data_IF_188204978188
#
_entry.id   IF_188204978188
#
_cell.length_a   1.000
_cell.length_b   1.000
_cell.length_c   1.000
_cell.angle_alpha   90.00
_cell.angle_beta   90.00
_cell.angle_gamma   90.00
#
_symmetry.space_group_name_H-M   'P 1'
#
loop_
_entity.id
_entity.type
_entity.pdbx_description
1 polymer ?
#
# COMPACT_ATOMS: atom_id res chain seq x y z
N UNK A 1 41.18 50.90 77.64
CA UNK A 1 42.33 51.98 77.18
C UNK A 1 42.77 52.03 75.95
N UNK A 2 41.84 52.95 75.46
CA UNK A 2 42.09 54.35 74.80
C UNK A 2 42.98 54.28 73.70
N UNK A 3 41.99 54.71 72.64
CA UNK A 3 42.11 55.49 71.30
C UNK A 3 43.65 55.70 70.70
N UNK A 4 43.05 55.68 69.51
CA UNK A 4 44.08 56.43 68.43
C UNK A 4 43.27 56.38 67.05
N UNK A 5 42.80 57.58 66.56
CA UNK A 5 42.34 58.14 65.52
C UNK A 5 43.33 58.48 65.16
N UNK A 6 43.59 58.74 63.45
CA UNK A 6 44.35 59.67 62.57
C UNK A 6 43.14 59.31 61.08
N UNK A 7 42.98 60.92 60.92
CA UNK A 7 42.85 60.82 60.27
C UNK A 7 43.37 61.91 58.92
N UNK A 8 43.76 61.29 57.63
CA UNK A 8 43.93 62.31 56.59
C UNK A 8 43.28 61.89 55.09
N UNK A 9 42.59 62.92 54.84
CA UNK A 9 42.00 63.41 53.81
C UNK A 9 42.18 63.16 52.04
N UNK A 10 41.64 62.43 50.83
CA UNK A 10 41.55 63.51 50.07
C UNK A 10 40.60 62.93 49.01
N UNK A 11 40.05 64.07 48.72
CA UNK A 11 38.94 63.77 47.15
C UNK A 11 37.84 62.32 47.17
N UNK A 12 36.50 63.35 46.47
CA UNK A 12 35.92 62.73 45.62
C UNK A 12 36.05 62.45 44.19
N UNK A 13 35.16 61.46 43.90
CA UNK A 13 34.13 61.57 43.26
C UNK A 13 33.70 59.94 42.23
N UNK A 14 31.99 59.86 42.23
CA UNK A 14 31.11 59.32 41.48
C UNK A 14 31.64 58.52 40.76
N UNK A 15 31.15 57.12 40.08
CA UNK A 15 30.68 56.68 39.17
C UNK A 15 30.46 55.07 39.20
N UNK A 16 29.47 54.78 38.51
CA UNK A 16 28.72 53.30 38.43
C UNK A 16 28.92 52.36 38.67
N UNK A 17 28.22 51.05 39.11
CA UNK A 17 27.43 50.14 38.76
C UNK A 17 27.81 49.28 37.40
N UNK A 18 28.18 48.35 36.90
CA UNK A 18 28.08 47.57 35.90
C UNK A 18 27.95 46.11 36.53
N UNK A 19 26.41 45.60 36.44
CA UNK A 19 25.82 44.87 36.10
C UNK A 19 26.32 43.89 34.95
N UNK A 20 27.45 42.95 34.78
CA UNK A 20 27.19 41.78 33.22
C UNK A 20 25.75 41.68 32.81
N UNK A 21 25.93 42.01 31.53
CA UNK A 21 24.69 42.24 30.98
C UNK A 21 24.70 40.73 29.92
N UNK A 22 26.00 40.18 29.52
CA UNK A 22 26.69 38.99 28.72
C UNK A 22 26.21 37.54 29.31
N UNK A 23 25.51 37.42 30.29
CA UNK A 23 24.91 36.14 30.82
C UNK A 23 23.13 36.16 30.72
N UNK A 24 22.40 37.21 30.32
CA UNK A 24 20.92 37.64 30.01
C UNK A 24 20.53 37.42 28.39
N UNK A 25 21.52 37.47 27.91
CA UNK A 25 21.17 37.64 25.87
C UNK A 25 21.68 35.94 25.41
N UNK A 26 22.01 35.40 26.22
CA UNK A 26 22.25 34.05 26.06
C UNK A 26 21.13 32.81 26.59
N UNK A 27 20.64 33.31 27.55
CA UNK A 27 19.52 32.28 27.66
C UNK A 27 18.20 32.77 27.29
N UNK A 28 17.84 34.02 26.47
CA UNK A 28 17.00 34.99 25.57
C UNK A 28 17.11 34.31 24.50
N UNK A 29 18.09 34.44 23.61
CA UNK A 29 18.27 33.78 22.35
C UNK A 29 18.61 32.09 22.38
N UNK A 30 18.37 31.61 23.33
CA UNK A 30 18.09 29.74 23.26
C UNK A 30 16.54 29.54 23.58
N UNK A 31 15.98 30.49 24.38
CA UNK A 31 14.36 30.41 24.35
C UNK A 31 13.64 30.76 22.95
N UNK A 32 13.83 31.30 22.32
CA UNK A 32 12.99 32.15 21.11
C UNK A 32 13.82 31.01 20.02
N UNK A 33 14.97 30.17 20.01
CA UNK A 33 15.68 29.62 18.99
C UNK A 33 14.56 28.25 19.31
N UNK A 34 14.69 27.42 20.36
CA UNK A 34 13.49 26.13 20.18
C UNK A 34 11.99 26.33 20.03
N UNK A 35 12.00 27.50 20.42
CA UNK A 35 10.15 28.10 19.79
C UNK A 35 10.23 27.95 18.48
N UNK A 36 10.73 28.34 17.49
CA UNK A 36 11.41 28.40 16.07
C UNK A 36 10.75 26.93 15.70
N UNK A 37 11.73 26.49 16.56
CA UNK A 37 12.09 24.76 15.60
C UNK A 37 10.92 23.78 16.17
N UNK A 38 10.41 24.28 16.98
CA UNK A 38 8.74 23.70 17.82
C UNK A 38 7.84 23.98 16.51
N UNK A 39 7.40 24.34 16.36
CA UNK A 39 6.33 25.38 15.40
C UNK A 39 6.62 24.73 13.66
N UNK A 40 7.79 25.26 13.83
CA UNK A 40 8.48 24.74 12.62
C UNK A 40 7.81 22.80 11.61
N UNK A 41 8.45 21.91 13.24
CA UNK A 41 7.66 20.77 13.44
C UNK A 41 6.25 20.91 13.03
N UNK A 42 5.66 21.65 14.49
CA UNK A 42 4.11 21.49 13.96
C UNK A 42 3.47 21.86 12.72
N UNK A 43 4.13 22.88 11.73
CA UNK A 43 4.02 23.31 10.59
C UNK A 43 3.88 22.00 9.71
N UNK A 44 4.93 21.14 9.87
CA UNK A 44 5.35 20.22 8.98
C UNK A 44 3.96 18.93 9.00
N UNK A 45 3.87 18.71 10.98
CA UNK A 45 2.72 17.75 10.89
C UNK A 45 1.54 18.21 10.49
N UNK A 46 1.00 18.99 10.13
CA UNK A 46 -0.06 20.11 10.00
C UNK A 46 -0.13 19.94 8.22
N UNK A 47 0.74 19.56 7.47
CA UNK A 47 0.96 19.52 6.32
C UNK A 47 1.05 21.12 5.58
N UNK A 48 1.12 21.96 6.10
CA UNK A 48 1.82 23.44 6.27
C UNK A 48 3.32 23.59 5.69
N UNK A 49 4.01 22.97 4.66
CA UNK A 49 5.81 22.96 4.63
C UNK A 49 5.72 24.78 4.17
N UNK A 50 5.16 25.15 3.74
CA UNK A 50 5.72 26.74 3.50
C UNK A 50 5.77 27.33 4.69
N UNK A 51 4.99 27.10 5.30
CA UNK A 51 5.16 28.03 6.71
C UNK A 51 6.22 27.56 7.43
N UNK A 52 6.79 26.06 7.23
CA UNK A 52 8.05 25.85 8.39
C UNK A 52 9.18 26.88 7.73
N UNK A 53 9.38 26.56 5.96
CA UNK A 53 10.13 27.30 5.26
C UNK A 53 10.70 28.41 5.80
N UNK A 54 9.26 29.19 6.00
CA UNK A 54 9.69 31.04 6.28
C UNK A 54 10.51 31.02 7.18
N UNK A 55 10.10 30.24 8.62
CA UNK A 55 11.06 30.70 9.71
C UNK A 55 12.11 29.81 9.97
N UNK A 56 12.32 28.64 9.30
CA UNK A 56 13.35 27.85 9.35
C UNK A 56 14.57 28.49 8.45
N UNK A 57 14.11 29.28 6.89
CA UNK A 57 15.27 29.60 6.02
C UNK A 57 15.79 31.42 6.73
N UNK A 58 14.96 31.95 7.64
CA UNK A 58 15.76 33.30 8.66
C UNK A 58 16.33 32.82 9.90
N UNK A 59 15.98 31.51 10.56
CA UNK A 59 16.64 30.92 11.80
C UNK A 59 18.08 30.24 11.68
N UNK A 60 18.05 29.67 9.91
CA UNK A 60 19.44 28.99 9.24
C UNK A 60 20.56 30.49 9.54
N UNK A 61 20.00 31.30 8.82
CA UNK A 61 21.01 33.22 8.55
C UNK A 61 21.91 33.19 9.83
N UNK A 62 21.16 32.90 10.80
CA UNK A 62 21.62 33.40 12.06
C UNK A 62 22.20 32.06 13.24
N UNK A 63 21.79 30.72 12.60
CA UNK A 63 22.46 29.34 12.75
C UNK A 63 22.47 28.62 11.92
N UNK A 64 23.48 28.69 11.44
CA UNK A 64 23.79 27.92 10.35
C UNK A 64 24.14 26.75 10.62
N UNK A 65 24.86 26.36 12.08
CA UNK A 65 25.57 24.61 11.97
C UNK A 65 24.07 24.33 13.19
N UNK A 66 23.10 24.82 13.36
CA UNK A 66 22.07 23.96 14.19
C UNK A 66 21.48 22.89 13.16
N UNK A 67 21.76 21.58 13.71
CA UNK A 67 21.38 19.98 12.95
C UNK A 67 19.98 20.23 13.16
N UNK A 68 19.23 20.41 13.82
CA UNK A 68 17.82 20.54 13.73
C UNK A 68 17.03 21.17 12.52
N UNK A 69 17.46 22.41 12.73
CA UNK A 69 16.81 23.34 11.58
C UNK A 69 17.49 22.98 10.38
N UNK A 70 18.77 22.39 9.89
CA UNK A 70 18.94 21.86 8.39
C UNK A 70 17.95 21.03 8.30
N UNK A 71 17.70 19.75 9.03
CA UNK A 71 16.59 18.83 8.87
C UNK A 71 15.36 19.15 8.81
N UNK A 72 14.68 19.73 9.43
CA UNK A 72 13.20 20.35 8.95
C UNK A 72 13.05 20.82 7.94
N UNK A 73 14.01 21.73 7.71
CA UNK A 73 14.11 23.04 6.31
C UNK A 73 13.76 21.31 5.51
N UNK A 74 15.23 20.34 5.31
CA UNK A 74 15.14 19.60 4.13
C UNK A 74 13.86 18.60 4.18
N UNK A 75 13.25 18.21 5.03
CA UNK A 75 11.71 18.03 5.21
C UNK A 75 10.75 18.86 4.50
N UNK A 76 10.66 20.29 4.87
CA UNK A 76 9.76 21.65 4.09
C UNK A 76 10.12 21.40 2.86
N UNK A 77 11.55 21.70 2.25
CA UNK A 77 12.21 21.39 0.67
C UNK A 77 11.11 20.26 -0.07
N UNK A 78 11.78 19.06 0.85
CA UNK A 78 10.75 17.99 0.07
C UNK A 78 9.82 17.78 0.09
N UNK A 79 9.10 17.94 0.81
CA UNK A 79 7.38 18.05 0.81
C UNK A 79 6.63 19.10 0.57
N UNK A 80 7.16 20.36 -0.23
CA UNK A 80 7.41 20.92 -1.44
C UNK A 80 8.01 21.11 -2.93
N UNK A 81 8.57 19.76 -3.01
CA UNK A 81 9.44 18.97 -3.89
C UNK A 81 10.52 19.95 -4.73
N UNK A 82 10.48 20.45 -3.65
CA UNK A 82 11.78 21.63 -3.82
C UNK A 82 13.32 20.39 -3.53
N UNK A 83 13.78 19.32 -4.39
CA UNK A 83 14.60 18.15 -3.98
C UNK A 83 15.88 18.20 -3.78
N UNK A 84 16.26 19.50 -4.76
CA UNK A 84 17.84 19.90 -4.67
C UNK A 84 18.08 20.49 -3.53
N UNK A 85 17.22 21.19 -2.91
CA UNK A 85 17.41 22.46 -1.54
C UNK A 85 17.45 21.43 -0.48
N UNK A 86 16.15 20.32 -0.81
CA UNK A 86 16.52 19.19 0.44
C UNK A 86 17.60 18.34 0.09
N UNK A 87 18.14 17.97 -1.06
CA UNK A 87 19.40 16.93 -0.48
C UNK A 87 20.27 18.20 0.21
N UNK A 88 20.42 19.51 -0.10
CA UNK A 88 21.27 20.17 0.74
C UNK A 88 21.48 20.27 2.31
N UNK A 89 20.23 20.52 2.45
CA UNK A 89 20.01 20.71 3.88
C UNK A 89 20.10 19.33 4.59
N UNK A 90 19.75 18.15 4.49
CA UNK A 90 19.80 16.92 4.65
C UNK A 90 21.28 16.74 4.85
N UNK A 91 22.08 16.58 3.43
CA UNK A 91 23.61 16.47 3.70
C UNK A 91 24.03 16.90 4.81
N UNK A 92 23.82 18.14 5.08
CA UNK A 92 24.39 19.24 6.00
C UNK A 92 23.75 18.80 7.53
N UNK A 93 22.66 18.66 7.65
CA UNK A 93 22.25 18.25 8.86
C UNK A 93 22.74 16.67 9.51
N UNK A 94 23.32 15.89 8.30
CA UNK A 94 23.54 14.11 8.70
C UNK A 94 25.12 14.43 8.84
N UNK A 95 26.52 15.40 8.35
CA UNK A 95 27.21 15.80 8.67
C UNK A 95 27.39 16.33 10.58
N UNK A 96 26.62 17.33 10.60
CA UNK A 96 26.33 17.97 11.84
C UNK A 96 25.86 17.00 12.74
N UNK A 97 25.10 16.10 12.69
CA UNK A 97 24.75 14.50 14.02
C UNK A 97 25.57 13.95 13.92
N UNK A 98 26.95 14.19 13.68
CA UNK A 98 28.23 13.56 13.31
C UNK A 98 28.25 12.37 15.25
N UNK A 99 28.21 13.53 16.04
CA UNK A 99 27.94 12.84 17.54
C UNK A 99 26.85 12.62 18.08
N UNK A 100 25.66 12.52 16.98
CA UNK A 100 24.20 11.86 17.42
C UNK A 100 23.98 11.04 16.79
N UNK A 101 24.25 9.93 16.89
CA UNK A 101 23.38 8.51 15.68
C UNK A 101 22.52 8.31 15.24
N UNK A 102 21.31 8.49 16.43
CA UNK A 102 19.86 8.08 16.07
C UNK A 102 19.88 9.53 15.02
N UNK A 103 19.67 10.73 15.41
CA UNK A 103 19.85 11.75 14.19
C UNK A 103 20.29 11.89 13.17
N UNK A 104 21.45 11.22 13.01
CA UNK A 104 22.21 11.61 11.81
C UNK A 104 21.83 10.12 11.17
N UNK A 105 21.25 8.64 11.77
CA UNK A 105 20.52 7.94 11.34
C UNK A 105 19.25 8.63 10.14
N UNK A 106 18.36 9.25 11.02
CA UNK A 106 17.11 9.96 10.62
C UNK A 106 17.26 10.90 9.72
N UNK A 107 17.84 11.99 9.86
CA UNK A 107 18.70 12.59 8.02
C UNK A 107 19.03 11.80 7.16
N UNK A 108 19.60 10.51 7.52
CA UNK A 108 20.36 10.21 6.40
C UNK A 108 19.31 9.50 5.44
N UNK A 109 17.94 8.93 6.59
CA UNK A 109 17.07 8.21 5.89
C UNK A 109 16.36 8.78 4.79
N UNK A 110 15.52 10.32 5.83
CA UNK A 110 15.31 11.03 5.00
C UNK A 110 15.83 11.52 3.79
N UNK A 111 17.13 12.06 3.94
CA UNK A 111 17.74 12.05 2.31
C UNK A 111 17.73 11.05 1.21
N UNK A 112 17.78 9.46 1.86
CA UNK A 112 17.62 8.64 0.96
C UNK A 112 15.99 8.79 0.24
N UNK A 113 15.25 9.15 1.24
CA UNK A 113 13.71 8.97 0.44
C UNK A 113 13.67 10.35 -0.73
N UNK A 114 14.14 10.92 0.16
CA UNK A 114 14.08 12.35 -0.75
C UNK A 114 14.97 12.21 -2.50
N UNK A 115 15.92 11.07 -2.14
CA UNK A 115 16.50 10.94 -3.22
C UNK A 115 15.77 9.98 -4.76
N UNK A 116 15.18 8.83 -3.87
CA UNK A 116 13.75 8.14 -4.20
C UNK A 116 13.24 8.72 -5.00
N UNK A 117 12.22 9.80 -4.10
CA UNK A 117 11.30 10.76 -5.04
C UNK A 117 11.43 11.51 -6.37
N UNK A 118 12.58 11.49 -6.93
CA UNK A 118 13.45 12.41 -7.27
C UNK A 118 13.47 11.59 -8.89
N UNK A 119 14.04 10.02 -7.94
CA UNK A 119 14.58 9.01 -9.53
C UNK A 119 15.97 8.77 -9.03
N UNK A 120 16.41 9.56 -7.86
CA UNK A 120 18.26 9.10 -8.41
C UNK A 120 18.44 8.07 -7.04
N UNK A 121 17.80 6.78 -7.60
CA UNK A 121 18.04 5.63 -6.89
C UNK A 121 19.18 5.44 -6.52
N UNK A 122 20.41 5.68 -7.59
CA UNK A 122 21.98 5.22 -7.15
C UNK A 122 22.40 6.18 -6.05
N UNK A 123 21.65 7.01 -5.87
CA UNK A 123 22.32 8.13 -4.57
C UNK A 123 21.54 7.26 -3.05
N UNK A 124 20.49 7.35 -3.45
CA UNK A 124 19.56 6.98 -2.02
C UNK A 124 20.24 5.60 -1.63
N UNK A 125 20.72 4.50 -2.64
CA UNK A 125 21.08 3.07 -2.28
C UNK A 125 22.49 3.27 -1.75
N UNK A 126 23.30 4.89 -2.21
CA UNK A 126 24.36 4.96 -1.64
C UNK A 126 24.57 5.31 0.21
N UNK A 127 23.26 6.02 0.17
CA UNK A 127 23.06 6.65 1.55
C UNK A 127 22.55 5.35 2.27
N UNK A 128 21.64 4.68 1.80
CA UNK A 128 20.71 3.71 2.82
C UNK A 128 21.89 2.07 3.20
N UNK A 129 23.47 2.08 2.10
CA UNK A 129 24.01 1.28 2.10
C UNK A 129 25.43 1.95 3.82
N UNK A 130 25.03 3.49 3.85
CA UNK A 130 25.64 3.85 4.95
C UNK A 130 25.10 3.39 6.15
N UNK A 131 23.78 3.53 6.42
CA UNK A 131 22.39 3.26 7.31
C UNK A 131 22.46 2.08 8.05
N UNK A 132 22.39 1.10 6.90
CA UNK A 132 22.52 -0.04 7.05
C UNK A 132 23.74 -0.79 7.92
N UNK A 133 24.97 -0.36 7.61
CA UNK A 133 26.51 -0.30 8.12
C UNK A 133 26.49 0.20 9.32
N UNK A 134 25.77 0.87 9.77
CA UNK A 134 25.81 1.30 10.91
C UNK A 134 25.00 1.64 11.87
N UNK A 135 24.29 0.31 11.83
CA UNK A 135 23.02 0.01 12.61
C UNK A 135 22.45 -1.59 12.56
N UNK A 136 22.25 -1.84 13.76
CA UNK A 136 21.68 -3.57 14.10
C UNK A 136 19.79 -3.42 14.40
N UNK A 137 19.46 -1.97 14.43
CA UNK A 137 18.44 -1.77 14.97
C UNK A 137 17.23 -2.78 13.85
N UNK A 138 15.93 -3.38 14.70
CA UNK A 138 15.41 -4.15 13.68
C UNK A 138 14.40 -2.86 12.59
N UNK A 139 13.94 -2.22 13.72
CA UNK A 139 13.34 -1.29 13.00
C UNK A 139 13.76 0.02 11.57
N UNK A 140 14.72 -0.19 12.18
CA UNK A 140 15.59 0.82 10.67
C UNK A 140 15.77 0.36 9.70
N UNK A 141 16.31 -1.23 10.15
CA UNK A 141 16.60 -2.57 9.02
C UNK A 141 14.99 -2.64 7.93
N UNK A 142 14.34 -2.55 8.91
CA UNK A 142 13.13 -2.98 8.15
C UNK A 142 12.50 -1.45 7.71
N UNK A 143 12.67 -0.10 7.64
CA UNK A 143 12.41 0.80 7.07
C UNK A 143 13.29 1.07 5.98
N UNK A 144 15.00 0.43 5.80
CA UNK A 144 15.28 0.56 4.39
C UNK A 144 15.29 -0.45 3.87
N UNK A 145 14.44 -1.69 4.14
CA UNK A 145 14.13 -2.91 3.32
C UNK A 145 12.61 -2.29 2.54
N UNK A 146 11.54 -1.70 3.25
CA UNK A 146 10.53 -0.74 2.41
C UNK A 146 10.95 0.09 1.42
N UNK A 147 12.13 0.57 1.33
CA UNK A 147 12.42 2.06 0.77
C UNK A 147 13.45 1.26 -0.26
N UNK A 148 13.60 -0.03 -0.16
CA UNK A 148 14.88 -0.83 -1.53
C UNK A 148 13.69 -2.08 -2.37
N UNK A 149 12.80 -2.39 -1.83
CA UNK A 149 11.89 -3.36 -1.97
C UNK A 149 10.91 -4.40 -1.34
N UNK A 150 10.77 -5.62 -1.84
CA UNK A 150 9.47 -6.34 -1.10
C UNK A 150 10.08 -6.65 0.37
N UNK A 151 9.46 -6.76 1.01
CA UNK A 151 9.57 -7.12 2.65
C UNK A 151 9.64 -8.56 2.80
N UNK A 152 9.22 -9.27 2.01
CA UNK A 152 9.37 -10.76 2.19
C UNK A 152 10.29 -10.93 0.93
N UNK A 153 10.26 -12.63 1.13
CA UNK A 153 10.73 -13.34 -0.62
C UNK A 153 9.90 -13.54 -1.22
N UNK A 154 10.16 -12.94 -2.29
CA UNK A 154 9.54 -13.09 -3.46
C UNK A 154 9.96 -14.31 -4.59
N UNK A 155 9.13 -15.03 -5.27
CA UNK A 155 9.61 -15.73 -6.39
C UNK A 155 8.17 -15.92 -7.73
N UNK A 156 8.53 -14.93 -9.10
CA UNK A 156 8.28 -15.07 -10.16
C UNK A 156 7.47 -16.39 -10.81
N UNK A 157 6.20 -16.84 -10.52
CA UNK A 157 5.71 -17.86 -11.22
C UNK A 157 5.44 -18.50 -12.33
N UNK A 158 5.18 -17.57 -13.54
CA UNK A 158 4.80 -17.25 -14.61
C UNK A 158 6.23 -16.60 -15.22
N UNK A 159 6.12 -17.49 -16.74
CA UNK A 159 7.13 -16.30 -17.75
C UNK A 159 6.62 -16.31 -19.21
N UNK A 160 7.29 -15.72 -19.97
CA UNK A 160 7.10 -15.49 -21.41
C UNK A 160 6.68 -13.99 -21.52
N UNK A 161 5.83 -13.79 -22.81
CA UNK A 161 5.66 -12.50 -23.45
C UNK A 161 4.56 -12.10 -22.97
N UNK A 162 3.56 -13.31 -22.24
CA UNK A 162 2.25 -13.16 -21.82
C UNK A 162 1.96 -12.56 -20.95
N UNK A 163 0.47 -11.46 -20.52
CA UNK A 163 -0.11 -11.18 -19.30
C UNK A 163 -0.88 -12.38 -19.08
N UNK A 164 -0.39 -12.46 -17.30
CA UNK A 164 -1.06 -13.45 -16.31
C UNK A 164 -1.64 -12.56 -15.14
N UNK A 165 -2.99 -13.12 -14.82
CA UNK A 165 -3.79 -11.73 -13.77
C UNK A 165 -4.58 -13.06 -13.20
N UNK A 166 -5.53 -12.02 -11.64
CA UNK A 166 -6.08 -12.96 -11.25
C UNK A 166 -6.03 -14.33 -10.78
N UNK A 167 -4.50 -14.15 -9.59
CA UNK A 167 -4.33 -15.04 -9.42
C UNK A 167 -5.32 -15.60 -7.90
N UNK A 168 -5.96 -16.25 -8.09
CA UNK A 168 -6.13 -17.23 -6.47
C UNK A 168 -6.00 -18.60 -6.08
N UNK A 169 -5.92 -18.98 -4.98
CA UNK A 169 -5.88 -20.31 -4.48
C UNK A 169 -6.53 -21.15 -4.56
N UNK A 170 -6.70 -22.28 -4.97
CA UNK A 170 -7.64 -23.66 -4.04
C UNK A 170 -7.61 -23.63 -2.51
N UNK A 171 -8.98 -24.00 -2.09
CA UNK A 171 -9.42 -23.78 -1.21
C UNK A 171 -8.14 -24.43 0.03
N UNK A 172 -7.57 -25.66 -0.64
CA UNK A 172 -6.98 -26.60 0.10
C UNK A 172 -5.25 -26.20 0.13
N UNK A 173 -4.77 -24.62 -0.80
CA UNK A 173 -3.96 -24.03 -0.93
C UNK A 173 -2.70 -24.50 -1.71
N UNK A 174 -3.38 -25.43 -2.54
CA UNK A 174 -2.05 -26.26 -2.95
C UNK A 174 -2.01 -26.09 -4.40
N UNK A 175 -2.89 -25.42 -5.31
CA UNK A 175 -2.56 -24.99 -6.66
C UNK A 175 -3.39 -23.41 -6.35
N UNK A 176 -2.61 -22.62 -7.75
CA UNK A 176 -3.38 -21.30 -8.24
C UNK A 176 -3.92 -21.29 -8.75
N UNK A 177 -5.54 -21.00 -9.24
CA UNK A 177 -6.18 -20.80 -10.55
C UNK A 177 -5.71 -19.20 -11.22
N UNK A 178 -5.77 -18.86 -12.31
CA UNK A 178 -5.35 -17.68 -12.76
C UNK A 178 -6.02 -17.54 -14.37
N UNK A 179 -5.71 -16.31 -14.85
CA UNK A 179 -6.42 -15.96 -16.28
C UNK A 179 -5.18 -15.92 -17.30
N UNK A 180 -4.69 -16.07 -18.08
CA UNK A 180 -3.83 -15.57 -19.03
C UNK A 180 -3.87 -15.48 -20.52
N UNK A 181 -3.26 -15.29 -21.18
CA UNK A 181 -3.19 -14.64 -22.49
C UNK A 181 -2.41 -15.13 -23.24
N UNK A 182 -1.84 -16.53 -22.80
CA UNK A 182 -0.88 -17.13 -23.26
C UNK A 182 -1.45 -17.88 -24.70
N UNK A 183 -2.75 -17.67 -25.33
CA UNK A 183 -3.82 -18.19 -26.11
C UNK A 183 -4.16 -17.29 -26.78
N UNK A 184 -3.64 -15.85 -27.47
CA UNK A 184 -4.70 -14.99 -28.17
C UNK A 184 -6.36 -14.72 -27.18
N UNK A 185 -6.32 -15.04 -26.34
CA UNK A 185 -7.91 -14.64 -25.53
C UNK A 185 -7.48 -14.99 -23.86
N UNK A 186 -7.89 -14.56 -23.27
CA UNK A 186 -7.97 -14.81 -21.70
C UNK A 186 -8.07 -16.27 -21.21
N UNK A 187 -7.71 -16.90 -20.71
CA UNK A 187 -7.89 -18.31 -20.05
C UNK A 187 -7.30 -18.56 -19.24
N UNK A 188 -8.45 -19.64 -18.67
CA UNK A 188 -7.72 -19.88 -17.07
C UNK A 188 -7.41 -21.17 -17.13
N UNK A 189 -6.54 -21.18 -16.48
CA UNK A 189 -5.21 -21.87 -16.12
C UNK A 189 -5.25 -22.50 -14.55
N UNK A 190 -4.53 -23.78 -14.23
CA UNK A 190 -4.72 -24.10 -12.61
C UNK A 190 -2.91 -24.42 -12.93
N UNK A 191 -1.95 -23.76 -11.46
CA UNK A 191 -0.66 -23.99 -11.70
C UNK A 191 -0.08 -24.60 -10.17
N UNK A 192 0.50 -25.47 -9.80
CA UNK A 192 1.41 -25.38 -8.36
C UNK A 192 2.18 -24.26 -8.22
N UNK A 193 2.41 -24.34 -6.87
CA UNK A 193 3.04 -23.36 -6.13
C UNK A 193 4.85 -23.34 -6.71
N UNK A 194 4.95 -24.08 -7.57
CA UNK A 194 5.85 -24.11 -8.47
C UNK A 194 6.07 -23.33 -9.49
N UNK A 195 5.35 -23.06 -10.06
CA UNK A 195 4.83 -22.44 -11.21
C UNK A 195 4.65 -23.31 -12.28
N UNK A 196 4.52 -24.18 -12.32
CA UNK A 196 3.95 -25.45 -13.16
C UNK A 196 2.45 -25.67 -13.40
N UNK A 197 2.46 -24.94 -14.98
CA UNK A 197 0.78 -25.54 -15.09
C UNK A 197 0.56 -26.83 -14.76
N UNK A 198 -0.62 -27.30 -14.25
CA UNK A 198 -0.80 -28.02 -14.12
C UNK A 198 -2.36 -28.54 -15.21
N UNK A 199 -3.15 -27.39 -15.24
CA UNK A 199 -4.04 -27.57 -16.46
C UNK A 199 -4.97 -26.47 -16.86
N UNK A 200 -5.03 -26.24 -18.38
CA UNK A 200 -5.66 -25.58 -19.08
C UNK A 200 -7.21 -25.87 -18.56
N UNK A 201 -8.81 -24.58 -17.83
CA UNK A 201 -9.96 -25.12 -17.78
C UNK A 201 -10.74 -24.53 -18.53
N UNK A 202 -10.53 -23.39 -19.31
CA UNK A 202 -11.40 -23.17 -20.15
C UNK A 202 -11.12 -23.00 -21.42
N UNK A 203 -11.42 -23.02 -22.95
CA UNK A 203 -11.30 -23.39 -23.99
C UNK A 203 -12.18 -22.21 -24.90
N UNK A 204 -12.33 -21.13 -24.98
CA UNK A 204 -12.63 -19.75 -25.48
C UNK A 204 -12.74 -19.35 -26.92
N UNK A 205 -13.02 -18.75 -27.93
CA UNK A 205 -12.77 -18.48 -29.14
C UNK A 205 -13.29 -17.04 -28.82
N UNK A 206 -13.64 -16.28 -28.52
CA UNK A 206 -14.58 -15.36 -28.72
C UNK A 206 -14.61 -14.66 -27.41
N UNK A 207 -14.43 -14.82 -26.29
CA UNK A 207 -14.33 -14.51 -24.56
C UNK A 207 -13.11 -14.62 -23.99
N UNK A 208 -12.93 -13.60 -22.81
CA UNK A 208 -11.97 -13.04 -22.45
C UNK A 208 -12.28 -13.72 -21.28
N UNK A 209 -12.10 -14.72 -20.77
CA UNK A 209 -12.29 -15.37 -19.12
C UNK A 209 -11.30 -14.96 -18.03
N UNK A 210 -11.86 -14.61 -16.96
CA UNK A 210 -10.60 -14.33 -16.15
C UNK A 210 -11.27 -13.84 -14.57
N UNK A 211 -10.96 -13.25 -13.95
CA UNK A 211 -11.06 -13.69 -12.33
C UNK A 211 -11.69 -14.15 -11.77
N UNK A 212 -11.16 -15.61 -11.86
CA UNK A 212 -11.25 -17.33 -11.19
C UNK A 212 -11.38 -16.96 -9.87
N UNK A 213 -12.45 -17.77 -9.05
CA UNK A 213 -12.00 -18.10 -7.81
C UNK A 213 -13.33 -19.81 -7.19
N UNK A 214 -12.55 -20.44 -6.69
CA UNK A 214 -12.90 -21.52 -6.20
C UNK A 214 -14.20 -21.48 -5.33
N UNK A 215 -15.17 -22.39 -5.79
CA UNK A 215 -16.09 -23.16 -5.06
C UNK A 215 -15.66 -24.20 -4.10
N UNK A 216 -15.48 -23.99 -2.71
CA UNK A 216 -14.92 -25.44 -1.83
C UNK A 216 -15.98 -27.11 -1.70
N UNK A 217 -16.67 -26.74 -2.61
CA UNK A 217 -17.75 -28.23 -2.93
C UNK A 217 -18.64 -27.76 -3.86
N UNK A 218 -18.71 -28.27 -5.06
CA UNK A 218 -17.33 -29.39 -5.65
C UNK A 218 -16.76 -28.44 -6.33
N UNK A 219 -15.76 -29.29 -7.07
CA UNK A 219 -14.50 -28.42 -7.84
C UNK A 219 -14.68 -27.97 -9.37
N UNK A 220 -15.68 -26.54 -8.92
CA UNK A 220 -15.83 -26.01 -9.73
C UNK A 220 -15.31 -24.55 -9.72
N UNK A 221 -14.64 -23.77 -10.93
CA UNK A 221 -14.20 -22.69 -10.62
C UNK A 221 -15.03 -21.41 -11.44
N UNK A 222 -15.51 -20.52 -10.58
CA UNK A 222 -15.80 -19.61 -10.69
C UNK A 222 -15.78 -18.25 -11.68
N UNK A 223 -15.97 -17.99 -12.69
CA UNK A 223 -15.16 -17.03 -13.12
C UNK A 223 -16.05 -15.92 -14.12
N UNK A 224 -15.33 -14.29 -14.46
CA UNK A 224 -16.09 -13.55 -15.41
C UNK A 224 -15.95 -13.96 -16.69
N UNK A 225 -16.86 -13.51 -17.40
CA UNK A 225 -16.67 -14.03 -19.05
C UNK A 225 -16.91 -12.90 -19.75
N UNK A 226 -16.03 -12.06 -20.41
CA UNK A 226 -16.05 -10.76 -21.61
C UNK A 226 -15.77 -11.31 -23.34
N UNK A 227 -17.17 -10.66 -23.51
CA UNK A 227 -16.89 -10.75 -25.24
C UNK A 227 -15.43 -10.22 -25.66
N UNK A 228 -14.56 -11.02 -26.57
CA UNK A 228 -13.44 -10.30 -26.78
C UNK A 228 -13.15 -9.51 -27.77
N UNK A 229 -13.19 -8.05 -27.00
CA UNK A 229 -13.10 -6.94 -27.30
C UNK A 229 -12.17 -6.44 -28.62
N UNK A 230 -10.84 -6.62 -28.09
CA UNK A 230 -9.68 -6.80 -28.44
C UNK A 230 -8.61 -7.03 -27.99
N UNK A 231 -7.36 -7.07 -28.30
CA UNK A 231 -6.21 -7.69 -27.92
C UNK A 231 -6.00 -6.91 -26.43
N UNK A 232 -6.33 -5.34 -26.18
CA UNK A 232 -5.49 -4.60 -25.34
C UNK A 232 -6.69 -5.01 -24.09
N UNK A 233 -5.38 -5.81 -23.08
CA UNK A 233 -5.69 -5.77 -21.79
C UNK A 233 -5.65 -4.97 -20.95
N UNK A 234 -7.04 -4.41 -20.54
CA UNK A 234 -7.44 -3.64 -19.35
C UNK A 234 -7.13 -4.87 -17.79
N UNK A 235 -6.11 -4.65 -17.06
CA UNK A 235 -5.96 -4.78 -15.94
C UNK A 235 -6.49 -4.10 -15.46
N UNK A 236 -7.79 -4.13 -15.08
CA UNK A 236 -8.78 -3.88 -13.86
C UNK A 236 -8.40 -3.72 -12.71
N UNK A 237 -7.49 -2.54 -12.12
CA UNK A 237 -7.34 -2.25 -11.01
C UNK A 237 -8.86 -1.66 -10.05
N UNK A 238 -9.09 -1.19 -10.80
CA UNK A 238 -10.81 -1.03 -10.36
C UNK A 238 -11.75 -1.11 -11.43
N UNK A 239 -12.91 -1.42 -11.50
CA UNK A 239 -13.74 -1.41 -12.86
C UNK A 239 -14.46 0.06 -12.00
N UNK A 240 -14.93 0.32 -12.98
CA UNK A 240 -15.74 1.98 -12.90
C UNK A 240 -17.11 1.63 -13.66
N UNK A 241 -18.16 2.27 -13.20
CA UNK A 241 -19.41 1.95 -13.65
C UNK A 241 -19.72 3.19 -14.64
N UNK A 242 -19.20 3.88 -14.83
CA UNK A 242 -19.15 5.24 -15.80
C UNK A 242 -18.96 3.89 -16.92
N UNK A 243 -18.65 3.40 -17.35
CA UNK A 243 -18.42 2.30 -18.83
C UNK A 243 -19.41 1.10 -18.95
N UNK A 244 -20.44 0.61 -19.53
CA UNK A 244 -20.96 -0.47 -20.24
C UNK A 244 -20.17 -1.76 -19.68
N UNK A 245 -20.49 -2.65 -18.84
CA UNK A 245 -19.94 -3.59 -18.77
C UNK A 245 -20.75 -4.60 -19.28
N UNK A 246 -20.08 -5.58 -20.27
CA UNK A 246 -20.47 -6.68 -21.09
C UNK A 246 -19.51 -8.12 -20.53
N UNK A 247 -19.80 -8.19 -19.30
CA UNK A 247 -19.75 -9.20 -18.71
C UNK A 247 -21.00 -10.11 -18.03
N UNK A 248 -20.18 -11.36 -17.94
CA UNK A 248 -21.10 -12.42 -17.37
C UNK A 248 -20.46 -13.27 -16.72
N UNK A 249 -20.82 -14.19 -15.99
CA UNK A 249 -20.53 -15.54 -14.86
C UNK A 249 -20.83 -16.89 -15.57
N UNK A 250 -19.82 -17.48 -15.61
CA UNK A 250 -19.60 -18.75 -15.63
C UNK A 250 -19.32 -19.49 -14.81
N UNK A 251 -19.78 -20.88 -14.34
CA UNK A 251 -18.84 -21.52 -13.35
C UNK A 251 -18.43 -22.94 -14.10
N UNK A 252 -17.34 -23.73 -14.21
CA UNK A 252 -16.47 -25.06 -14.69
C UNK A 252 -16.14 -25.88 -14.20
N UNK A 253 -16.67 -27.37 -13.83
CA UNK A 253 -16.07 -28.36 -13.39
C UNK A 253 -14.99 -28.47 -13.86
N UNK A 254 -13.81 -28.59 -13.04
CA UNK A 254 -12.51 -28.30 -13.15
C UNK A 254 -11.98 -29.90 -13.84
N UNK A 255 -12.22 -30.91 -13.40
CA UNK A 255 -12.28 -32.30 -14.42
C UNK A 255 -12.94 -32.78 -15.39
N UNK A 256 -14.87 -32.12 -15.43
CA UNK A 256 -15.14 -32.54 -16.40
C UNK A 256 -15.52 -31.99 -17.30
N UNK A 257 -15.05 -30.58 -17.47
CA UNK A 257 -15.46 -29.54 -18.85
C UNK A 257 -16.65 -29.32 -18.33
N UNK A 258 -17.52 -29.52 -17.85
CA UNK A 258 -18.98 -28.99 -17.97
C UNK A 258 -18.88 -27.58 -17.54
N UNK A 259 -19.68 -26.99 -18.06
CA UNK A 259 -19.50 -25.45 -17.79
C UNK A 259 -20.81 -25.26 -18.26
N UNK A 260 -21.75 -24.09 -17.20
CA UNK A 260 -23.10 -23.47 -17.08
C UNK A 260 -22.60 -22.52 -17.12
N UNK A 261 -23.40 -21.53 -17.91
CA UNK A 261 -23.57 -19.57 -17.59
C UNK A 261 -24.79 -20.03 -16.34
N UNK A 262 -24.18 -18.90 -15.72
CA UNK A 262 -24.63 -18.27 -14.02
C UNK A 262 -25.64 -17.09 -14.49
N UNK A 263 -24.68 -15.64 -14.97
CA UNK A 263 -25.43 -14.87 -15.57
C UNK A 263 -24.81 -14.93 -16.88
N UNK A 264 -25.76 -14.09 -17.49
CA UNK A 264 -25.68 -14.00 -19.10
C UNK A 264 -24.61 -12.72 -19.08
N UNK A 265 -23.36 -12.44 -20.03
CA UNK A 265 -22.79 -11.29 -20.38
C UNK A 265 -23.36 -10.02 -21.01
N UNK A 266 -24.73 -10.02 -20.85
CA UNK A 266 -25.64 -8.58 -21.04
C UNK A 266 -25.83 -8.20 -19.38
N UNK A 267 -25.63 -9.35 -18.76
CA UNK A 267 -26.21 -8.55 -17.19
C UNK A 267 -25.44 -7.82 -16.50
N UNK A 268 -23.75 -7.67 -17.36
CA UNK A 268 -22.58 -6.78 -16.46
C UNK A 268 -22.17 -7.26 -15.23
N UNK A 269 -21.68 -8.32 -15.20
CA UNK A 269 -21.05 -8.62 -13.66
C UNK A 269 -19.75 -9.15 -13.86
N UNK A 270 -18.88 -8.19 -12.69
CA UNK A 270 -17.16 -8.46 -12.69
C UNK A 270 -16.51 -8.65 -11.44
N UNK A 271 -15.87 -9.67 -11.18
CA UNK A 271 -15.39 -9.49 -10.10
C UNK A 271 -15.45 -10.07 -9.20
N UNK A 272 -15.72 -11.56 -9.25
CA UNK A 272 -16.30 -12.32 -8.17
C UNK A 272 -15.37 -13.20 -7.28
N UNK A 273 -15.82 -13.42 -5.97
CA UNK A 273 -15.41 -13.71 -5.21
C UNK A 273 -16.25 -14.22 -3.94
N UNK A 274 -15.81 -15.56 -3.80
CA UNK A 274 -16.55 -16.82 -3.02
C UNK A 274 -16.68 -16.54 -1.63
N UNK A 275 -17.64 -16.93 -0.83
CA UNK A 275 -17.36 -17.07 0.86
C UNK A 275 -16.26 -18.05 1.05
N UNK A 276 -15.82 -18.10 2.46
CA UNK A 276 -14.90 -19.08 2.60
C UNK A 276 -15.92 -20.45 2.77
N UNK A 277 -17.19 -20.10 2.89
CA UNK A 277 -17.64 -21.73 2.83
C UNK A 277 -18.20 -21.99 1.49
N UNK A 278 -17.71 -21.51 0.63
CA UNK A 278 -18.01 -21.73 -1.18
C UNK A 278 -19.15 -22.10 -1.38
N UNK A 279 -20.33 -21.31 -0.69
CA UNK A 279 -21.70 -21.27 -1.37
C UNK A 279 -22.31 -20.03 -1.62
N UNK A 280 -21.26 -18.88 -1.28
CA UNK A 280 -22.07 -17.56 -1.80
C UNK A 280 -20.94 -17.13 -2.72
N UNK A 281 -21.35 -16.29 -3.53
CA UNK A 281 -20.65 -15.13 -4.35
C UNK A 281 -21.09 -13.85 -4.85
N UNK A 282 -20.04 -13.11 -4.05
CA UNK A 282 -20.12 -11.55 -3.72
C UNK A 282 -19.16 -11.08 -5.06
N UNK A 283 -20.24 -10.39 -5.75
CA UNK A 283 -19.47 -9.57 -6.85
C UNK A 283 -19.91 -7.94 -7.36
N UNK A 284 -19.48 -7.30 -8.65
CA UNK A 284 -19.98 -5.79 -8.78
C UNK A 284 -20.63 -6.07 -10.58
N UNK A 285 -21.75 -4.84 -10.05
CA UNK A 285 -22.43 -4.83 -11.20
C UNK A 285 -23.16 -3.38 -11.07
N UNK A 286 -23.07 -3.12 -12.83
CA UNK A 286 -23.75 -1.94 -13.14
C UNK A 286 -24.52 -1.53 -13.79
N UNK A 287 -26.12 -3.14 -13.89
CA UNK A 287 -27.19 -2.87 -13.57
C UNK A 287 -27.87 -1.96 -13.81
N UNK A 288 -27.41 -0.82 -12.52
CA UNK A 288 -28.36 0.49 -12.05
C UNK A 288 -28.03 1.68 -12.26
N UNK A 289 -26.90 1.70 -13.00
CA UNK A 289 -26.14 2.92 -13.21
C UNK A 289 -25.48 3.21 -12.53
N UNK A 290 -24.78 2.65 -11.85
CA UNK A 290 -23.31 2.87 -11.19
C UNK A 290 -22.81 1.38 -10.56
N UNK A 291 -21.63 1.08 -10.56
CA UNK A 291 -21.25 -0.13 -10.08
C UNK A 291 -21.88 -0.40 -8.32
N UNK A 292 -22.77 -1.53 -8.14
CA UNK A 292 -22.85 -1.68 -6.96
C UNK A 292 -22.62 -3.15 -6.47
N UNK A 293 -22.05 -3.74 -5.35
CA UNK A 293 -22.64 -5.08 -5.04
C UNK A 293 -23.72 -5.74 -4.55
N UNK A 294 -23.62 -7.00 -5.30
CA UNK A 294 -24.85 -8.26 -5.23
C UNK A 294 -23.85 -9.60 -4.83
N UNK A 295 -24.86 -10.07 -4.09
CA UNK A 295 -24.84 -11.60 -3.81
C UNK A 295 -25.70 -12.71 -4.28
N UNK A 296 -24.86 -14.11 -4.91
CA UNK A 296 -25.50 -15.22 -5.06
C UNK A 296 -25.46 -15.73 -3.95
N UNK A 297 -26.71 -16.41 -3.78
CA UNK A 297 -26.41 -17.79 -3.06
C UNK A 297 -26.27 -19.14 -3.67
N UNK A 298 -25.81 -20.22 -4.14
CA UNK A 298 -25.41 -20.98 -4.28
C UNK A 298 -25.73 -22.49 -3.53
N UNK A 299 -26.38 -21.88 -1.94
CA UNK A 299 -26.28 -22.93 -1.29
C UNK A 299 -28.24 -23.95 -1.75
N UNK A 300 -27.40 -25.24 -1.46
CA UNK A 300 -28.63 -26.82 -1.90
C UNK A 300 -28.45 -26.39 -3.57
N UNK A 301 -28.20 -25.63 -4.09
CA UNK A 301 -28.23 -25.84 -5.98
C UNK A 301 -27.34 -26.63 -6.69
N UNK A 302 -27.98 -27.14 -6.99
CA UNK A 302 -27.41 -28.97 -7.99
C UNK A 302 -26.47 -27.90 -9.27
N UNK A 303 -25.23 -27.47 -8.76
CA UNK A 303 -24.36 -26.60 -9.74
C UNK A 303 -24.08 -27.51 -11.02
N UNK A 304 -24.30 -29.01 -11.49
CA UNK A 304 -24.29 -29.70 -12.24
C UNK A 304 -24.98 -29.65 -13.09
N UNK A 305 -26.36 -29.00 -12.56
CA UNK A 305 -27.55 -28.95 -13.64
C UNK A 305 -27.92 -27.58 -13.46
N UNK A 306 -27.32 -26.49 -13.16
CA UNK A 306 -27.54 -25.36 -13.00
C UNK A 306 -28.20 -24.52 -14.52
N UNK A 307 -29.29 -23.45 -14.05
CA UNK A 307 -29.30 -22.68 -15.11
C UNK A 307 -29.56 -21.26 -14.48
N UNK A 308 -29.58 -19.84 -15.10
CA UNK A 308 -29.64 -18.87 -15.27
C UNK A 308 -30.85 -18.47 -13.89
N UNK A 309 -31.70 -19.26 -14.61
CA UNK A 309 -33.36 -19.32 -13.60
C UNK A 309 -32.91 -19.89 -12.31
N UNK A 310 -32.54 -20.21 -12.15
CA UNK A 310 -31.95 -20.85 -10.62
C UNK A 310 -31.42 -20.20 -9.93
N UNK A 311 -30.87 -18.90 -10.20
CA UNK A 311 -30.06 -17.66 -9.72
C UNK A 311 -30.75 -16.58 -9.19
N UNK A 312 -31.02 -16.04 -8.11
CA UNK A 312 -31.59 -14.60 -7.43
C UNK A 312 -30.52 -13.64 -6.92
N UNK A 313 -30.27 -12.96 -8.04
CA UNK A 313 -29.20 -11.95 -7.20
C UNK A 313 -29.94 -11.06 -6.28
N UNK A 314 -29.17 -10.71 -5.25
CA UNK A 314 -29.28 -9.95 -4.37
C UNK A 314 -28.51 -8.68 -4.09
N UNK A 315 -28.80 -7.71 -4.77
CA UNK A 315 -28.29 -5.77 -4.12
C UNK A 315 -27.94 -6.00 -2.58
N UNK A 316 -26.77 -5.67 -2.54
CA UNK A 316 -26.17 -4.99 -1.51
C UNK A 316 -25.85 -3.43 -0.66
N UNK A 317 -25.59 -3.12 -1.79
CA UNK A 317 -24.89 -1.67 -1.78
C UNK A 317 -26.19 -0.56 -2.31
N UNK A 318 -26.86 0.42 -1.75
CA UNK A 318 -27.75 1.47 -2.30
C UNK A 318 -27.44 3.47 -2.59
N UNK A 319 -26.01 3.28 -3.28
CA UNK A 319 -25.96 4.51 -3.46
C UNK A 319 -25.71 5.29 -5.00
N UNK A 320 -25.45 6.29 -4.84
CA UNK A 320 -25.42 6.89 -6.49
C UNK A 320 -23.98 7.16 -7.12
N UNK A 321 -22.62 6.21 -6.17
CA UNK A 321 -21.36 6.32 -5.92
C UNK A 321 -21.13 4.59 -6.83
N UNK A 322 -20.04 4.53 -7.08
CA UNK A 322 -19.07 3.14 -7.58
C UNK A 322 -19.18 2.98 -6.37
N UNK A 323 -19.20 1.22 -6.11
CA UNK A 323 -18.77 0.41 -4.43
C UNK A 323 -18.41 -0.67 -5.78
N UNK A 324 -17.21 -1.58 -5.30
CA UNK A 324 -16.72 -2.33 -6.54
C UNK A 324 -15.72 -3.13 -5.75
N UNK A 325 -14.99 -3.99 -6.68
CA UNK A 325 -13.73 -5.10 -6.04
C UNK A 325 -13.67 -5.55 -4.21
N UNK A 326 -15.03 -6.53 -4.13
CA UNK A 326 -15.95 -6.99 -2.74
C UNK A 326 -14.82 -8.12 -2.57
N UNK A 327 -14.58 -8.37 -1.38
CA UNK A 327 -13.87 -9.65 -0.86
C UNK A 327 -14.84 -9.65 0.68
N UNK A 328 -15.27 -11.29 0.82
CA UNK A 328 -15.46 -11.80 2.30
C UNK A 328 -14.79 -11.94 3.37
N UNK A 329 -14.75 -11.37 3.99
CA UNK A 329 -14.18 -11.64 5.73
C UNK A 329 -14.25 -13.57 5.98
N UNK A 330 -13.82 -13.69 6.71
CA UNK A 330 -13.53 -15.61 7.15
C UNK A 330 -14.38 -15.77 7.70
N UNK A 331 -14.97 -14.60 8.87
CA UNK A 331 -16.28 -15.07 8.86
C UNK A 331 -17.78 -15.36 7.81
N UNK A 332 -17.53 -15.21 6.74
CA UNK A 332 -18.61 -14.99 6.04
C UNK A 332 -19.94 -14.08 5.76
N UNK A 333 -19.95 -12.84 6.94
CA UNK A 333 -20.68 -12.24 7.21
C UNK A 333 -20.90 -10.64 7.15
N UNK A 334 -19.51 -10.34 6.42
CA UNK A 334 -19.22 -9.03 6.36
C UNK A 334 -17.80 -9.49 4.90
N UNK A 335 -18.33 -7.94 4.37
CA UNK A 335 -18.04 -7.69 3.28
C UNK A 335 -16.88 -6.62 3.58
N UNK A 336 -15.93 -7.02 3.04
CA UNK A 336 -14.64 -5.08 2.40
C UNK A 336 -14.70 -5.47 0.67
N UNK A 337 -14.47 -3.46 0.57
CA UNK A 337 -15.16 -3.28 -1.12
C UNK A 337 -14.40 -1.78 -0.82
N UNK A 338 -14.35 -2.03 -1.86
CA UNK A 338 -13.75 -0.14 -2.02
C UNK A 338 -15.24 0.64 -2.37
N UNK A 339 -15.27 1.94 -2.35
CA UNK A 339 -15.95 2.78 -2.58
C UNK A 339 -15.63 4.23 -3.17
N UNK A 340 -16.35 4.99 -4.16
CA UNK A 340 -15.86 6.20 -4.39
C UNK A 340 -16.74 7.43 -3.91
N UNK A 341 -17.00 7.20 -2.57
CA UNK A 341 -17.88 7.95 -1.96
C UNK A 341 -16.96 9.65 -1.75
N UNK A 342 -15.45 9.30 -1.59
CA UNK A 342 -14.82 10.18 -1.44
C UNK A 342 -14.09 10.58 -2.81
N UNK A 343 -13.06 11.78 -2.42
CA UNK A 343 -11.85 12.30 -2.99
C UNK A 343 -11.17 11.12 -4.34
N UNK A 344 -11.24 10.15 -3.28
CA UNK A 344 -10.51 9.14 -3.16
C UNK A 344 -11.43 8.02 -3.53
N UNK A 345 -10.88 6.82 -3.57
CA UNK A 345 -11.80 5.37 -3.70
C UNK A 345 -11.07 5.19 -2.25
N UNK A 346 -11.64 4.59 -1.10
CA UNK A 346 -11.63 3.87 0.28
C UNK A 346 -11.71 2.87 0.22
N UNK A 347 -11.67 2.40 1.12
CA UNK A 347 -11.82 0.75 2.46
C UNK A 347 -13.56 1.08 3.10
N UNK A 348 -14.44 0.43 2.31
CA UNK A 348 -15.68 0.10 3.46
C UNK A 348 -16.01 -1.01 3.70
N UNK A 349 -16.84 -1.22 5.17
CA UNK A 349 -17.52 -2.52 5.11
C UNK A 349 -18.66 -2.76 5.31
N UNK A 350 -19.04 -3.48 4.84
CA UNK A 350 -21.11 -3.93 5.00
C UNK A 350 -21.22 -5.32 5.40
N UNK A 351 -22.37 -5.40 6.35
CA UNK A 351 -22.98 -6.80 6.32
C UNK A 351 -23.40 -7.28 5.05
N UNK A 352 -23.12 -9.09 5.47
CA UNK A 352 -24.05 -9.35 3.65
C UNK A 352 -25.60 -9.11 3.70
N UNK A 353 -26.19 -8.35 4.70
CA UNK A 353 -27.58 -8.67 4.49
C UNK A 353 -27.52 -7.54 3.86
N UNK A 354 -26.85 -6.23 4.08
CA UNK A 354 -26.45 -4.99 3.40
C UNK A 354 -26.54 -3.85 4.45
N UNK A 355 -26.79 -4.23 5.72
CA UNK A 355 -26.57 -3.21 6.92
C UNK A 355 -25.11 -2.90 7.58
N UNK A 356 -24.98 -1.98 8.50
CA UNK A 356 -24.18 -1.72 9.17
C UNK A 356 -22.87 -1.25 7.97
N UNK A 357 -23.11 -0.81 7.21
CA UNK A 357 -21.80 -0.19 6.40
C UNK A 357 -21.06 1.44 7.25
N UNK A 358 -19.65 0.92 7.36
CA UNK A 358 -18.81 1.59 8.06
C UNK A 358 -17.43 1.84 6.92
N UNK A 359 -17.52 3.00 6.91
CA UNK A 359 -15.86 3.58 6.43
C UNK A 359 -14.74 3.10 7.39
N UNK A 360 -14.12 2.50 6.72
CA UNK A 360 -12.35 1.84 7.17
C UNK A 360 -10.83 2.63 6.69
N UNK A 361 -10.66 2.75 7.89
CA UNK A 361 -9.30 3.85 8.03
C UNK A 361 -9.64 5.04 6.68
N UNK A 362 -10.51 5.48 7.22
CA UNK A 362 -10.26 7.07 6.53
C UNK A 362 -9.37 8.06 6.27
N UNK A 363 -8.81 8.03 4.99
CA UNK A 363 -7.49 8.82 4.98
C UNK A 363 -7.21 9.29 3.32
N UNK A 364 -6.48 9.68 2.78
CA UNK A 364 -6.76 10.64 1.54
C UNK A 364 -6.37 10.09 0.69
N UNK A 365 -5.92 9.01 0.17
CA UNK A 365 -4.89 8.32 -0.68
C UNK A 365 -5.87 6.98 -1.20
N UNK A 366 -5.85 7.04 -2.30
CA UNK A 366 -6.90 5.76 -2.93
C UNK A 366 -6.41 4.17 -2.40
N UNK A 367 -7.36 3.66 -2.44
CA UNK A 367 -7.30 2.10 -2.11
C UNK A 367 -7.95 1.09 -3.37
N UNK A 368 -7.13 0.14 -3.50
CA UNK A 368 -8.30 -0.81 -4.78
C UNK A 368 -7.95 -2.58 -4.48
N UNK A 369 -8.18 -3.20 -5.09
CA UNK A 369 -8.32 -4.52 -4.70
C UNK A 369 -7.66 -5.06 -3.45
N UNK A 370 -8.63 -4.78 -2.54
CA UNK A 370 -8.65 -5.23 -0.85
C UNK A 370 -8.68 -6.92 -0.76
N UNK A 371 -8.02 -7.50 -0.02
CA UNK A 371 -8.08 -9.12 0.36
C UNK A 371 -8.28 -9.32 1.88
N UNK A 372 -8.98 -10.10 2.25
CA UNK A 372 -8.93 -10.34 3.95
C UNK A 372 -7.83 -11.77 4.21
N UNK A 373 -6.76 -11.44 4.96
CA UNK A 373 -6.39 -12.72 5.45
C UNK A 373 -7.19 -13.59 6.49
N UNK A 374 -6.54 -14.82 6.04
CA UNK A 374 -7.37 -16.01 6.52
C UNK A 374 -8.20 -15.85 7.88
N UNK A 375 -7.09 -15.57 8.35
CA UNK A 375 -7.39 -15.64 10.29
C UNK A 375 -8.26 -14.06 10.55
N UNK A 376 -8.09 -12.91 9.40
CA UNK A 376 -8.99 -12.31 9.85
C UNK A 376 -8.52 -10.97 9.96
N UNK A 377 -7.58 -10.71 10.61
CA UNK A 377 -6.83 -10.09 11.37
C UNK A 377 -5.92 -9.03 10.32
N UNK A 378 -5.49 -9.35 9.33
CA UNK A 378 -4.79 -8.27 8.31
C UNK A 378 -5.51 -8.18 7.09
N UNK A 379 -5.93 -7.01 6.57
CA UNK A 379 -6.37 -6.63 5.01
C UNK A 379 -4.85 -6.52 4.10
N UNK A 380 -4.97 -6.80 2.80
CA UNK A 380 -4.22 -6.51 2.05
C UNK A 380 -4.74 -5.77 0.66
N UNK A 381 -4.14 -4.90 0.38
CA UNK A 381 -5.10 -3.63 -0.25
C UNK A 381 -3.76 -2.94 -0.89
N UNK A 382 -4.10 -2.53 -2.42
CA UNK A 382 -3.27 -1.97 -3.51
C UNK A 382 -3.17 -0.31 -3.19
N UNK A 383 -1.96 0.47 -3.43
CA UNK A 383 -2.61 2.04 -2.83
C UNK A 383 -1.37 2.56 -4.12
N UNK A 384 -1.49 3.62 -4.71
CA UNK A 384 -0.18 4.53 -5.80
C UNK A 384 0.49 5.43 -5.21
N UNK A 385 -0.12 5.58 -3.55
CA UNK A 385 -0.01 6.47 -2.14
C UNK A 385 2.10 7.09 -2.52
N UNK A 386 2.78 5.95 -2.66
CA UNK A 386 4.19 6.30 -2.89
C UNK A 386 4.78 5.90 -4.45
N UNK A 387 3.89 6.59 -5.54
CA UNK A 387 4.48 6.84 -6.66
C UNK A 387 4.19 5.68 -7.70
N UNK A 388 4.20 5.01 -7.16
CA UNK A 388 3.55 3.48 -7.99
C UNK A 388 2.56 2.45 -7.43
N UNK A 389 1.68 1.61 -8.11
CA UNK A 389 1.24 0.78 -7.19
C UNK A 389 1.45 -0.15 -6.34
N UNK A 390 1.06 0.06 -5.39
CA UNK A 390 2.19 -1.26 -4.15
C UNK A 390 1.19 -1.81 -3.37
N UNK A 391 1.42 -3.11 -2.68
CA UNK A 391 0.50 -3.83 -1.96
C UNK A 391 0.83 -2.84 -0.46
N UNK A 392 -0.05 -2.78 0.38
CA UNK A 392 -0.05 -2.49 1.93
C UNK A 392 -0.94 -3.53 2.32
N UNK A 393 -0.11 -3.51 3.99
CA UNK A 393 -0.98 -4.05 4.95
C UNK A 393 -1.20 -3.47 5.96
N UNK A 394 -2.48 -3.82 6.25
CA UNK A 394 -3.28 -2.98 7.50
C UNK A 394 -3.94 -3.92 8.26
N UNK A 395 -3.85 -3.59 10.20
CA UNK A 395 -4.40 -4.37 10.89
C UNK A 395 -6.14 -4.31 10.52
N UNK A 396 -6.77 -5.30 10.91
CA UNK A 396 -8.44 -5.15 10.44
C UNK A 396 -9.15 -4.11 12.01
N UNK A 397 -8.50 -3.96 12.99
CA UNK A 397 -8.29 -2.16 13.42
C UNK A 397 -8.34 -0.90 13.21
N UNK A 398 -7.40 -1.22 11.80
CA UNK A 398 -6.84 -0.05 10.97
C UNK A 398 -5.97 0.26 11.73
N UNK A 399 -5.16 -0.10 11.75
CA UNK A 399 -3.72 0.49 12.48
C UNK A 399 -2.22 -0.69 11.89
N UNK A 400 -0.91 -0.15 12.01
CA UNK A 400 0.15 -0.92 11.69
C UNK A 400 0.29 -1.09 9.66
N UNK A 401 -0.69 0.21 9.17
CA UNK A 401 -0.18 0.05 7.68
C UNK A 401 1.32 0.03 7.51
N UNK A 402 1.26 -0.59 6.40
CA UNK A 402 2.45 -0.86 6.17
C UNK A 402 2.63 -1.35 4.94
N UNK A 403 3.98 -0.79 4.13
CA UNK A 403 4.00 -1.12 2.51
C UNK A 403 4.80 -2.48 2.54
N UNK A 404 4.42 -3.42 1.73
CA UNK A 404 5.14 -4.87 1.52
C UNK A 404 5.93 -5.03 0.10
N UNK A 405 5.61 -4.64 -0.94
CA UNK A 405 6.05 -4.11 -1.93
C UNK A 405 6.67 -3.18 -2.41
N UNK A 406 7.84 -2.96 -3.17
CA UNK A 406 7.99 -1.65 -3.50
C UNK A 406 9.98 -2.08 -4.77
N UNK A 407 9.62 -3.01 -5.29
CA UNK A 407 10.70 -3.28 -6.67
C UNK A 407 9.79 -2.23 -7.85
N UNK A 408 10.96 -2.81 -8.60
CA UNK A 408 10.36 -1.77 -9.99
C UNK A 408 9.02 -2.67 -10.31
N UNK A 409 8.43 -1.31 -10.93
CA UNK A 409 6.91 -1.89 -11.61
C UNK A 409 5.77 -2.02 -10.53
N UNK A 410 4.22 -2.13 -11.34
CA UNK A 410 3.25 -2.46 -10.05
C UNK A 410 2.99 -3.42 -9.64
N UNK A 411 2.75 -3.75 -8.30
CA UNK A 411 1.88 -4.89 -7.89
C UNK A 411 0.84 -4.64 -7.64
N UNK A 412 -0.03 -5.68 -7.86
CA UNK A 412 -2.20 -5.72 -7.73
C UNK A 412 -2.00 -7.22 -7.48
N UNK A 413 -3.62 -6.89 -7.61
CA UNK A 413 -4.11 -7.96 -7.12
C UNK A 413 -4.00 -9.20 -6.24
N UNK A 414 -3.73 -8.59 -5.01
CA UNK A 414 -2.83 -9.53 -3.46
C UNK A 414 -4.25 -11.06 -3.61
N UNK A 415 -4.03 -11.94 -3.19
CA UNK A 415 -4.62 -12.80 -2.89
C UNK A 415 -4.07 -13.67 -2.12
N UNK A 416 -4.32 -14.31 -0.32
CA UNK A 416 -3.85 -14.64 0.55
C UNK A 416 -3.56 -16.33 0.31
N UNK A 417 -3.04 -16.87 0.77
CA UNK A 417 -3.18 -18.63 0.63
C UNK A 417 -4.08 -18.55 1.75
N UNK A 418 -5.14 -20.21 1.74
CA UNK A 418 -5.79 -20.37 2.46
C UNK A 418 -4.94 -20.86 4.26
N UNK A 419 -3.64 -20.79 3.80
CA UNK A 419 -2.89 -20.94 5.52
C UNK A 419 -2.77 -19.66 6.29
N UNK A 420 -2.39 -18.50 5.23
CA UNK A 420 -2.19 -17.04 5.77
C UNK A 420 -0.23 -17.16 5.90
N UNK A 421 0.15 -18.12 4.79
CA UNK A 421 1.94 -17.89 4.96
C UNK A 421 1.78 -17.67 4.00
N UNK A 422 1.03 -17.58 2.66
CA UNK A 422 1.54 -16.56 1.64
C UNK A 422 0.62 -15.63 0.83
N UNK A 423 1.30 -14.92 -0.12
CA UNK A 423 0.57 -13.77 -0.60
C UNK A 423 0.87 -14.18 -2.40
N UNK A 424 -0.33 -14.08 -3.03
CA UNK A 424 -0.12 -14.41 -4.70
C UNK A 424 -0.40 -13.21 -5.54
N UNK A 425 0.40 -12.35 -6.14
CA UNK A 425 0.29 -11.20 -6.36
C UNK A 425 0.32 -11.07 -8.09
N UNK A 426 0.39 -9.96 -8.85
CA UNK A 426 0.11 -10.02 -10.22
C UNK A 426 1.65 -8.58 -10.31
N UNK A 427 2.80 -8.71 -11.19
CA UNK A 427 3.70 -7.57 -11.29
C UNK A 427 3.91 -7.43 -12.97
N UNK A 428 4.09 -6.56 -12.88
CA UNK A 428 4.75 -5.87 -14.33
C UNK A 428 6.50 -5.84 -14.28
N UNK A 429 7.18 -6.35 -12.95
CA UNK A 429 8.45 -5.89 -13.04
C UNK A 429 9.34 -6.37 -13.81
N UNK A 430 8.82 -7.06 -14.75
CA UNK A 430 9.49 -8.49 -15.74
C UNK A 430 8.71 -7.70 -17.11
N UNK A 431 8.39 -6.54 -17.49
CA UNK A 431 7.60 -5.99 -18.27
C UNK A 431 6.71 -6.31 -19.37
N UNK A 432 5.97 -7.91 -18.70
CA UNK A 432 4.80 -8.24 -18.98
C UNK A 432 4.38 -8.51 -17.67
N UNK A 433 2.66 -8.46 -17.47
CA UNK A 433 1.78 -8.50 -16.16
C UNK A 433 2.43 -9.96 -15.77
N UNK A 434 3.19 -10.76 -15.25
CA UNK A 434 3.32 -12.09 -14.34
C UNK A 434 2.73 -12.37 -12.98
N UNK A 435 2.71 -13.33 -12.07
CA UNK A 435 1.97 -14.01 -11.13
C UNK A 435 3.49 -14.67 -10.15
N UNK A 436 3.02 -14.02 -9.16
CA UNK A 436 4.36 -13.54 -8.20
C UNK A 436 3.79 -14.41 -6.73
N UNK A 437 4.58 -15.09 -5.98
CA UNK A 437 4.29 -15.43 -4.73
C UNK A 437 5.57 -14.89 -3.68
N UNK A 438 4.78 -14.30 -2.80
CA UNK A 438 5.20 -14.03 -1.66
C UNK A 438 5.42 -14.84 -0.53
N UNK A 439 6.67 -15.04 0.20
CA UNK A 439 6.39 -16.01 1.30
C UNK A 439 6.32 -15.38 2.89
N UNK A 440 5.67 -15.09 3.35
CA UNK A 440 5.66 -14.76 4.98
C UNK A 440 6.31 -14.65 5.64
N UNK A 441 6.94 -16.38 5.83
CA UNK A 441 7.47 -17.14 6.65
C UNK A 441 9.61 -16.38 6.43
N UNK A 442 9.58 -16.09 4.95
CA UNK A 442 10.86 -15.76 4.80
C UNK A 442 10.89 -14.46 4.63
N UNK A 443 11.11 -13.34 5.69
CA UNK A 443 11.52 -12.06 5.57
C UNK A 443 12.55 -11.82 5.30
N UNK A 444 12.81 -10.78 4.19
CA UNK A 444 13.72 -10.25 3.83
C UNK A 444 15.23 -9.94 4.93
N UNK A 445 16.54 -10.79 4.80
CA UNK A 445 17.28 -10.80 6.05
C UNK A 445 18.33 -9.43 5.67
N UNK A 446 18.67 -9.35 6.65
CA UNK A 446 19.68 -8.53 6.53
C UNK A 446 21.01 -8.39 5.60
N UNK A 447 21.35 -9.62 5.37
CA UNK A 447 22.17 -10.24 4.29
C UNK A 447 21.41 -10.29 3.05
N UNK A 448 20.57 -10.38 2.91
CA UNK A 448 19.62 -10.03 1.48
C UNK A 448 19.70 -8.93 1.16
N UNK A 449 19.24 -7.98 2.25
CA UNK A 449 19.54 -6.33 1.78
C UNK A 449 21.02 -5.86 1.90
N UNK A 450 22.00 -6.43 2.40
CA UNK A 450 23.15 -6.24 2.04
C UNK A 450 23.70 -6.50 0.47
N UNK A 451 23.28 -7.89 -0.05
CA UNK A 451 23.06 -7.90 -1.89
C UNK A 451 22.57 -6.80 -2.12
N UNK A 452 21.19 -6.71 -1.93
CA UNK A 452 20.46 -5.65 -2.65
C UNK A 452 20.75 -4.39 -2.69
N UNK A 453 22.06 -3.74 -1.73
CA UNK A 453 22.18 -2.61 -1.70
C UNK A 453 23.56 -2.10 -2.70
N UNK A 454 24.57 -3.37 -2.88
CA UNK A 454 25.74 -3.67 -3.11
C UNK A 454 25.51 -3.14 -4.95
#
# INVERSE_FOLDING_TARGET
MIVNLSLATSLKVLRFLLCSPLLIALVIGCQDNKATLKESEKHLDAGTPQAAVDGLEAFIETAPEEPKARFLLGKAYNALGRYNDAVEQLRKASQLYAAHPEERTAARLELARTYLRFGDRTSAFRVLRLVQRSTSDPETLREIIELVGDSYRTKQLTDGDSDNYSPTFSPDGAQIAFASFRTDNGEIYLMDLNGRIRRRVTFTTDFNDSSPTFLTTPNYLFYSSEPKASREVKVVIQSSGSTPIYAGFNLTHIHSKITRAVLPVSFGARVPRTSPAGDQVVYESNTDGNLELYLLDLAGINLAELTPEDIEPKRITFNETDDGSPTFFPDGKRILFVSSRNEANQLYTIDIDGENETHFNPNRYGCYNPTVSPDGKTIAYVSARDGDWEIYLIDVDGKNERRITNDIGRSIQPAFSPDGRHLVFVSDRSDTFHIYLMSFDEPVTHEDLVQRLQ
#
